data_IF_482274124238
#
_entry.id   IF_482274124238
#
_cell.length_a   1.000
_cell.length_b   1.000
_cell.length_c   1.000
_cell.angle_alpha   90.00
_cell.angle_beta   90.00
_cell.angle_gamma   90.00
#
_symmetry.space_group_name_H-M   'P 1'
#
loop_
_entity.id
_entity.type
_entity.pdbx_description
1 polymer ?
#
# COMPACT_ATOMS: atom_id res chain seq x y z
N UNK A 1 -1.12 -6.09 -15.88
CA UNK A 1 -2.44 -6.62 -16.50
C UNK A 1 -2.70 -8.11 -15.83
N UNK A 2 -2.00 -9.06 -15.21
CA UNK A 2 -1.65 -10.35 -14.37
C UNK A 2 -2.55 -9.90 -13.05
N UNK A 3 -3.09 -8.47 -12.49
CA UNK A 3 -3.08 -8.74 -11.11
C UNK A 3 -5.17 -8.71 -11.30
N UNK A 4 -6.02 -8.79 -12.51
CA UNK A 4 -6.97 -9.14 -12.82
C UNK A 4 -8.15 -10.37 -12.55
N UNK A 5 -6.71 -11.59 -12.65
CA UNK A 5 -7.44 -12.87 -12.46
C UNK A 5 -7.35 -13.82 -11.60
N UNK A 6 -6.56 -13.35 -10.77
CA UNK A 6 -6.49 -13.97 -9.54
C UNK A 6 -7.71 -14.43 -8.00
N UNK A 7 -7.95 -12.96 -8.22
CA UNK A 7 -8.37 -12.47 -6.79
C UNK A 7 -9.27 -11.40 -7.13
N UNK A 8 -10.37 -11.12 -7.92
CA UNK A 8 -11.19 -10.02 -7.95
C UNK A 8 -12.30 -10.43 -7.21
N UNK A 9 -12.18 -9.74 -5.74
CA UNK A 9 -13.07 -9.44 -4.80
C UNK A 9 -12.93 -8.10 -4.06
N UNK A 10 -12.87 -7.28 -5.76
CA UNK A 10 -13.20 -5.80 -4.73
C UNK A 10 -14.66 -5.89 -4.13
N UNK A 11 -14.55 -5.11 -3.27
CA UNK A 11 -16.45 -4.85 -2.86
C UNK A 11 -17.00 -4.18 -4.19
N UNK A 12 -17.98 -4.48 -4.59
CA UNK A 12 -19.14 -4.18 -5.91
C UNK A 12 -18.75 -2.08 -5.63
N UNK A 13 -18.61 -1.86 -4.37
CA UNK A 13 -19.09 -0.40 -4.17
C UNK A 13 -17.56 0.33 -4.34
N UNK A 14 -16.20 -0.48 -4.31
CA UNK A 14 -14.86 -0.01 -4.76
C UNK A 14 -14.73 0.02 -6.09
N UNK A 15 -15.25 -0.91 -7.02
CA UNK A 15 -15.37 -1.12 -8.41
C UNK A 15 -15.86 -0.38 -8.97
N UNK A 16 -17.26 0.16 -8.40
CA UNK A 16 -18.13 1.62 -9.01
C UNK A 16 -17.28 2.83 -8.45
N UNK A 17 -16.63 3.17 -7.48
CA UNK A 17 -15.62 4.17 -7.04
C UNK A 17 -14.63 4.21 -7.99
N UNK A 18 -13.95 3.01 -8.60
CA UNK A 18 -12.47 3.12 -9.47
C UNK A 18 -13.18 3.43 -10.64
N UNK A 19 -14.70 2.96 -11.54
CA UNK A 19 -14.80 3.59 -12.45
C UNK A 19 -15.13 5.14 -12.50
N UNK A 20 -16.05 5.19 -11.37
CA UNK A 20 -16.60 6.73 -11.59
C UNK A 20 -15.08 7.75 -11.54
N UNK A 21 -14.08 7.35 -10.50
CA UNK A 21 -12.87 8.27 -10.54
C UNK A 21 -12.21 8.07 -11.78
N UNK A 22 -11.74 7.03 -12.06
CA UNK A 22 -10.76 7.37 -13.71
C UNK A 22 -11.85 7.65 -14.91
N UNK A 23 -13.18 7.72 -14.87
CA UNK A 23 -14.22 8.08 -15.97
C UNK A 23 -13.77 9.76 -15.76
N UNK A 24 -13.79 10.31 -14.68
CA UNK A 24 -13.85 11.46 -14.54
C UNK A 24 -12.82 12.18 -14.75
N UNK A 25 -11.67 11.72 -14.27
CA UNK A 25 -10.03 11.41 -14.46
C UNK A 25 -10.24 11.72 -16.22
N UNK A 26 -11.10 10.75 -16.89
CA UNK A 26 -10.83 11.09 -18.41
C UNK A 26 -12.11 11.70 -19.39
N UNK A 27 -12.87 12.05 -18.24
CA UNK A 27 -13.87 13.82 -19.12
C UNK A 27 -13.02 14.90 -18.74
N UNK A 28 -12.13 15.08 -17.30
CA UNK A 28 -10.92 16.26 -17.20
C UNK A 28 -10.29 16.49 -18.77
N UNK A 29 -9.62 15.22 -18.99
CA UNK A 29 -8.92 14.95 -19.79
C UNK A 29 -9.10 15.64 -21.24
N UNK A 30 -10.23 14.84 -21.54
CA UNK A 30 -11.01 14.86 -22.69
C UNK A 30 -11.80 16.59 -22.87
N UNK A 31 -11.91 17.32 -21.75
CA UNK A 31 -12.21 18.54 -21.72
C UNK A 31 -11.28 19.35 -22.07
N UNK A 32 -10.06 19.00 -21.48
CA UNK A 32 -8.54 20.18 -21.51
C UNK A 32 -8.16 19.78 -22.71
N UNK A 33 -8.10 18.41 -23.54
CA UNK A 33 -7.74 18.66 -24.64
C UNK A 33 -9.00 18.86 -25.96
N UNK A 34 -10.42 19.41 -25.56
CA UNK A 34 -11.03 19.39 -26.65
C UNK A 34 -11.13 21.20 -26.59
N UNK A 35 -10.25 21.99 -25.24
CA UNK A 35 -10.02 23.03 -25.49
C UNK A 35 -8.67 23.09 -26.18
N UNK A 36 -8.05 22.54 -25.91
CA UNK A 36 -6.42 23.08 -26.80
C UNK A 36 -6.73 22.47 -28.22
N UNK A 37 -7.67 21.82 -28.57
CA UNK A 37 -7.20 21.08 -29.99
C UNK A 37 -8.52 21.93 -30.70
N UNK A 38 -9.32 23.24 -30.71
CA UNK A 38 -10.41 23.58 -31.41
C UNK A 38 -11.00 23.30 -32.78
N UNK A 39 -10.27 22.70 -33.41
CA UNK A 39 -10.94 22.17 -34.72
C UNK A 39 -11.80 20.92 -33.96
N UNK A 40 -11.58 19.98 -33.55
CA UNK A 40 -11.73 18.99 -32.67
C UNK A 40 -12.59 18.73 -31.45
N UNK A 41 -13.15 20.08 -31.76
CA UNK A 41 -14.60 20.41 -30.20
C UNK A 41 -15.47 19.77 -30.30
N UNK A 42 -15.81 18.99 -29.45
CA UNK A 42 -17.16 18.22 -29.49
C UNK A 42 -17.88 18.83 -28.71
N UNK A 43 -19.17 19.60 -28.95
CA UNK A 43 -20.43 19.89 -27.74
C UNK A 43 -20.03 19.61 -26.64
N UNK A 44 -20.02 20.01 -25.71
CA UNK A 44 -19.49 20.33 -24.14
C UNK A 44 -20.58 18.83 -22.99
N UNK A 45 -22.11 19.24 -24.30
CA UNK A 45 -22.90 18.32 -23.46
C UNK A 45 -23.00 16.54 -24.01
N UNK A 46 -22.09 17.07 -25.23
CA UNK A 46 -22.55 15.27 -25.97
C UNK A 46 -21.24 14.68 -25.04
N UNK A 47 -19.92 15.45 -24.40
CA UNK A 47 -19.06 14.92 -23.75
C UNK A 47 -19.27 14.42 -22.37
N UNK A 48 -20.49 15.35 -21.67
CA UNK A 48 -21.35 15.09 -20.77
C UNK A 48 -22.09 13.87 -20.53
N UNK A 49 -23.26 13.76 -21.83
CA UNK A 49 -24.22 12.39 -21.88
C UNK A 49 -23.10 11.64 -22.39
N UNK A 50 -21.81 11.15 -23.05
CA UNK A 50 -20.77 10.23 -23.19
C UNK A 50 -20.21 9.67 -21.86
N UNK A 51 -19.71 10.47 -20.80
CA UNK A 51 -19.66 10.42 -19.56
C UNK A 51 -20.75 9.46 -18.72
N UNK A 52 -21.99 10.46 -18.90
CA UNK A 52 -22.72 9.03 -18.09
C UNK A 52 -23.17 8.22 -18.37
N UNK A 53 -23.61 7.77 -19.62
CA UNK A 53 -23.55 6.47 -20.39
C UNK A 53 -22.76 5.88 -20.35
N UNK A 54 -21.38 6.23 -20.48
CA UNK A 54 -20.46 5.23 -20.11
C UNK A 54 -20.15 4.36 -18.80
N UNK A 55 -20.16 5.58 -17.59
CA UNK A 55 -20.43 5.15 -16.13
C UNK A 55 -21.63 3.94 -16.13
N UNK A 56 -22.88 4.20 -16.82
CA UNK A 56 -24.05 3.30 -16.45
C UNK A 56 -23.64 1.76 -17.33
N UNK A 57 -23.15 1.98 -18.30
CA UNK A 57 -22.74 0.62 -19.24
C UNK A 57 -21.64 -0.17 -18.68
N UNK A 58 -20.70 0.38 -17.71
CA UNK A 58 -19.94 0.25 -17.30
C UNK A 58 -19.98 -0.54 -15.40
N UNK A 59 -20.50 0.09 -15.33
CA UNK A 59 -20.88 -0.36 -13.79
C UNK A 59 -22.26 -1.48 -14.01
N UNK A 60 -22.89 -1.09 -14.82
CA UNK A 60 -23.95 -2.35 -14.98
C UNK A 60 -23.22 -3.71 -15.35
N UNK A 61 -22.26 -3.55 -16.67
CA UNK A 61 -21.51 -4.67 -16.66
C UNK A 61 -20.60 -5.58 -15.92
N UNK A 62 -20.14 -4.87 -14.85
CA UNK A 62 -19.55 -5.40 -13.94
C UNK A 62 -20.16 -5.95 -12.67
N UNK A 63 -21.22 -5.40 -12.62
CA UNK A 63 -22.42 -6.29 -11.44
C UNK A 63 -23.09 -7.42 -12.41
N UNK A 64 -23.24 -7.00 -13.50
CA UNK A 64 -23.32 -8.23 -14.21
C UNK A 64 -22.64 -9.23 -14.47
N UNK A 65 -21.47 -9.21 -14.77
CA UNK A 65 -20.35 -9.93 -14.91
C UNK A 65 -19.95 -10.92 -13.30
N UNK A 66 -19.91 -10.01 -12.49
CA UNK A 66 -19.87 -10.58 -10.82
C UNK A 66 -21.19 -11.12 -10.62
N UNK A 67 -22.06 -10.84 -11.25
CA UNK A 67 -23.26 -11.67 -10.58
C UNK A 67 -23.14 -13.47 -11.39
N UNK A 68 -22.84 -13.27 -12.47
CA UNK A 68 -22.78 -14.95 -13.39
C UNK A 68 -21.25 -15.14 -13.49
N UNK A 69 -20.12 -14.45 -13.35
CA UNK A 69 -18.78 -15.42 -13.35
C UNK A 69 -18.60 -15.25 -11.57
N UNK A 70 -19.40 -14.85 -10.24
CA UNK A 70 -18.92 -15.16 -9.06
C UNK A 70 -19.17 -16.56 -8.29
N UNK A 71 -17.91 -16.87 -8.70
CA UNK A 71 -17.44 -18.58 -8.25
C UNK A 71 -17.32 -18.48 -6.84
N UNK A 72 -17.73 -19.20 -6.07
CA UNK A 72 -17.29 -19.37 -4.71
C UNK A 72 -15.37 -19.30 -4.91
N UNK A 73 -14.96 -19.01 -3.94
CA UNK A 73 -13.43 -19.05 -3.97
C UNK A 73 -13.42 -20.82 -3.39
N UNK A 74 -14.02 -21.45 -2.87
CA UNK A 74 -13.88 -23.20 -2.64
C UNK A 74 -12.93 -23.01 -1.09
N UNK A 75 -12.15 -24.04 -1.16
CA UNK A 75 -11.29 -24.25 0.10
C UNK A 75 -9.82 -23.92 -0.27
N UNK A 76 -9.47 -22.78 0.71
CA UNK A 76 -8.15 -22.36 1.15
C UNK A 76 -7.27 -23.40 2.02
N UNK A 77 -6.61 -23.94 1.63
CA UNK A 77 -5.43 -24.76 2.89
C UNK A 77 -4.40 -23.54 3.03
N UNK A 78 -4.29 -22.71 4.01
CA UNK A 78 -3.31 -22.48 4.70
C UNK A 78 -2.22 -23.35 5.48
N UNK A 79 -1.05 -23.11 4.66
CA UNK A 79 0.06 -23.74 5.64
C UNK A 79 0.84 -22.81 6.23
N UNK A 80 1.35 -22.76 7.85
CA UNK A 80 2.02 -21.61 8.03
C UNK A 80 1.93 -22.38 9.98
N UNK A 81 2.96 -20.86 10.46
CA UNK A 81 3.07 -21.69 11.80
C UNK A 81 1.62 -20.66 12.76
N UNK A 82 1.98 -21.33 14.04
CA UNK A 82 0.53 -20.79 14.90
C UNK A 82 0.45 -19.46 15.11
N UNK A 83 1.31 -18.65 14.75
CA UNK A 83 1.69 -17.17 15.24
C UNK A 83 1.08 -16.67 14.26
N UNK A 84 0.69 -16.96 12.83
CA UNK A 84 0.13 -16.59 11.25
C UNK A 84 -1.13 -16.99 11.43
N UNK A 85 -1.82 -18.39 12.08
CA UNK A 85 -2.96 -18.52 11.68
C UNK A 85 -4.10 -17.50 11.74
N UNK A 86 -4.07 -17.20 13.00
CA UNK A 86 -5.24 -16.21 13.19
C UNK A 86 -5.04 -14.75 12.41
N UNK A 87 -4.00 -14.59 12.35
CA UNK A 87 -3.92 -13.26 11.46
C UNK A 87 -4.08 -13.62 10.18
N UNK A 88 -3.69 -14.06 9.05
CA UNK A 88 -3.92 -14.69 7.90
C UNK A 88 -5.52 -15.29 7.57
N UNK A 89 -6.21 -16.32 8.61
CA UNK A 89 -7.14 -16.34 8.28
C UNK A 89 -8.38 -15.41 8.26
N UNK A 90 -8.23 -14.55 9.19
CA UNK A 90 -8.69 -13.41 9.70
C UNK A 90 -8.65 -12.13 8.55
N UNK A 91 -7.48 -12.48 7.92
CA UNK A 91 -7.35 -11.94 6.31
C UNK A 91 -8.04 -12.26 5.37
N UNK A 92 -7.98 -13.11 5.14
CA UNK A 92 -8.41 -13.93 4.32
C UNK A 92 -9.94 -13.95 4.16
N UNK A 93 -10.70 -13.98 5.73
CA UNK A 93 -12.36 -13.83 5.79
C UNK A 93 -12.69 -12.44 5.45
N UNK A 94 -11.95 -11.53 6.40
CA UNK A 94 -12.30 -10.23 5.50
C UNK A 94 -12.15 -9.70 4.22
N UNK A 95 -11.67 -9.99 3.67
CA UNK A 95 -11.43 -10.52 2.12
C UNK A 95 -12.42 -11.22 1.52
N UNK A 96 -12.96 -11.94 1.55
CA UNK A 96 -13.51 -13.13 0.95
C UNK A 96 -14.92 -13.53 1.42
N UNK A 97 -15.10 -12.99 2.60
CA UNK A 97 -16.13 -13.17 3.16
C UNK A 97 -16.30 -14.89 3.17
N UNK A 98 -17.50 -14.88 3.40
CA UNK A 98 -18.76 -16.49 3.61
C UNK A 98 -18.14 -17.53 2.14
N UNK A 99 -17.92 -16.76 1.28
CA UNK A 99 -17.44 -17.29 0.15
C UNK A 99 -16.03 -18.14 -0.19
N UNK A 100 -14.82 -18.14 1.01
CA UNK A 100 -14.02 -18.86 1.17
C UNK A 100 -14.07 -19.83 2.91
N UNK A 101 -13.76 -20.96 3.09
CA UNK A 101 -13.51 -21.82 3.92
C UNK A 101 -12.12 -22.10 3.63
N UNK A 102 -11.01 -22.13 4.77
CA UNK A 102 -9.91 -21.59 5.09
C UNK A 102 -9.97 -22.91 5.96
N UNK A 103 -9.01 -23.64 5.75
CA UNK A 103 -7.99 -24.93 6.63
C UNK A 103 -6.79 -24.29 7.18
N UNK A 104 -6.51 -24.68 7.78
CA UNK A 104 -4.87 -24.56 8.80
C UNK A 104 -4.67 -25.52 8.58
N UNK A 105 -3.36 -26.16 8.28
CA UNK A 105 -2.47 -26.64 8.91
C UNK A 105 -0.59 -26.43 9.45
N UNK A 106 -0.32 -26.55 10.53
CA UNK A 106 1.23 -26.38 11.11
C UNK A 106 1.55 -26.48 9.91
N UNK A 107 2.98 -25.60 10.06
CA UNK A 107 4.13 -26.47 9.25
C UNK A 107 4.77 -26.94 9.59
N UNK A 108 5.11 -27.57 11.11
CA UNK A 108 5.54 -28.00 12.14
C UNK A 108 5.34 -29.79 11.60
N UNK A 109 3.76 -30.00 11.14
CA UNK A 109 3.44 -31.00 10.84
C UNK A 109 4.39 -32.23 9.49
N UNK A 110 4.61 -33.28 9.71
CA UNK A 110 4.67 -34.18 8.78
C UNK A 110 4.44 -33.72 7.32
N UNK A 111 5.26 -34.00 6.21
CA UNK A 111 4.80 -33.69 5.06
C UNK A 111 3.76 -34.15 4.36
N UNK A 112 3.96 -35.74 4.95
CA UNK A 112 2.72 -36.88 4.38
C UNK A 112 1.30 -36.09 4.86
N UNK A 113 1.20 -36.06 5.81
CA UNK A 113 -0.27 -35.01 5.94
C UNK A 113 -0.34 -33.53 5.51
N UNK A 114 0.52 -33.29 4.96
CA UNK A 114 0.36 -31.66 4.75
C UNK A 114 0.07 -32.57 2.92
N UNK A 115 0.54 -33.27 2.70
CA UNK A 115 0.12 -33.43 1.22
C UNK A 115 -1.19 -34.76 1.15
N UNK A 116 -1.48 -34.82 2.14
CA UNK A 116 -3.14 -35.60 1.84
C UNK A 116 -4.00 -34.59 2.24
N UNK A 117 -3.64 -33.42 2.55
CA UNK A 117 -5.14 -32.52 3.05
C UNK A 117 -5.14 -32.07 1.55
N UNK A 118 -3.74 -31.96 0.56
CA UNK A 118 -4.04 -31.36 -1.06
C UNK A 118 -5.08 -31.49 -1.42
N UNK A 119 -5.34 -32.72 -1.62
CA UNK A 119 -6.20 -33.63 -2.60
C UNK A 119 -7.85 -32.64 -1.90
N UNK A 120 -8.37 -32.26 -0.86
CA UNK A 120 -9.63 -32.38 -0.49
C UNK A 120 -9.53 -30.29 -0.71
N UNK A 121 -8.80 -29.64 -1.04
CA UNK A 121 -8.82 -28.26 -1.65
C UNK A 121 -8.30 -27.93 -2.69
N UNK A 122 -9.16 -26.14 -2.80
CA UNK A 122 -9.18 -25.87 -4.25
C UNK A 122 -7.74 -24.96 -4.54
N UNK A 123 -7.32 -24.23 -3.67
CA UNK A 123 -5.84 -23.72 -3.49
C UNK A 123 -4.92 -23.83 -2.28
N UNK A 124 -4.24 -23.23 -2.22
CA UNK A 124 -2.86 -23.60 -1.20
C UNK A 124 -2.38 -21.99 -1.15
N UNK A 125 -2.08 -21.57 0.47
CA UNK A 125 -1.51 -20.50 0.53
C UNK A 125 -0.35 -20.99 1.71
N UNK A 126 0.95 -20.54 1.16
CA UNK A 126 2.25 -20.97 2.31
C UNK A 126 2.76 -19.73 2.59
N UNK A 127 2.72 -20.19 4.27
CA UNK A 127 3.55 -18.80 5.08
C UNK A 127 4.66 -18.77 4.84
N UNK A 128 5.30 -17.45 5.72
CA UNK A 128 6.88 -17.27 5.58
C UNK A 128 7.54 -17.78 6.40
N UNK A 129 7.00 -18.54 6.88
CA UNK A 129 7.86 -19.27 8.07
C UNK A 129 8.01 -20.85 7.80
N UNK A 130 7.88 -21.64 7.13
CA UNK A 130 7.93 -22.67 6.06
C UNK A 130 9.67 -23.16 5.42
N UNK A 131 9.97 -24.20 6.05
CA UNK A 131 11.38 -24.73 5.77
C UNK A 131 11.23 -24.93 3.68
N UNK A 132 12.54 -24.48 3.33
CA UNK A 132 12.46 -23.90 1.92
C UNK A 132 12.00 -25.48 1.37
N UNK A 133 13.02 -26.67 1.88
CA UNK A 133 12.71 -28.13 1.64
C UNK A 133 11.00 -28.37 1.78
N UNK A 134 9.94 -28.43 2.62
CA UNK A 134 8.87 -28.37 2.83
C UNK A 134 7.91 -27.83 1.94
N UNK A 135 8.35 -26.40 1.51
CA UNK A 135 7.96 -25.57 0.62
C UNK A 135 8.07 -26.40 -0.81
N UNK A 136 9.16 -26.28 -1.32
CA UNK A 136 9.43 -26.80 -2.56
C UNK A 136 8.17 -28.50 -2.84
N UNK A 137 8.05 -29.00 -1.80
CA UNK A 137 7.54 -30.84 -1.86
C UNK A 137 6.10 -30.35 -2.53
N UNK A 138 5.20 -28.75 -1.22
CA UNK A 138 4.17 -28.94 -1.65
C UNK A 138 3.81 -27.84 -2.50
N UNK A 139 4.66 -26.92 -2.92
CA UNK A 139 4.81 -26.64 -4.37
C UNK A 139 4.49 -27.66 -5.65
N UNK A 140 5.38 -28.29 -5.44
CA UNK A 140 5.48 -29.46 -6.52
C UNK A 140 4.37 -29.92 -6.59
N UNK A 141 3.79 -31.10 -5.69
CA UNK A 141 2.47 -31.90 -5.81
C UNK A 141 1.48 -30.77 -5.73
N UNK A 142 1.26 -29.48 -5.95
CA UNK A 142 0.18 -28.34 -5.76
C UNK A 142 -0.04 -27.93 -7.59
N UNK A 143 1.13 -27.94 -8.11
CA UNK A 143 1.39 -27.82 -9.57
C UNK A 143 1.22 -29.00 -10.44
N UNK A 144 1.57 -30.02 -9.93
CA UNK A 144 1.44 -31.56 -10.68
C UNK A 144 -0.19 -31.50 -10.60
N UNK A 145 -0.71 -31.13 -9.32
CA UNK A 145 -2.59 -31.46 -9.50
C UNK A 145 -3.48 -30.06 -10.11
N UNK A 146 -2.29 -29.51 -10.67
CA UNK A 146 -3.28 -28.10 -11.51
C UNK A 146 -3.37 -26.92 -10.47
N UNK A 147 -3.27 -26.79 -8.64
CA UNK A 147 -3.70 -26.24 -8.09
C UNK A 147 -3.02 -24.82 -7.89
N UNK A 148 -3.61 -23.87 -7.75
CA UNK A 148 -3.11 -22.17 -7.24
C UNK A 148 -2.19 -22.71 -5.89
N UNK A 149 -0.79 -21.84 -6.15
CA UNK A 149 -0.28 -21.96 -4.75
C UNK A 149 -0.05 -20.03 -4.73
N UNK A 150 -0.30 -19.92 -3.76
CA UNK A 150 -0.04 -18.87 -2.81
C UNK A 150 1.19 -18.17 -2.11
N UNK A 151 2.17 -17.56 -2.27
CA UNK A 151 3.59 -17.97 -1.40
C UNK A 151 3.42 -16.24 -0.26
N UNK A 152 3.35 -15.93 0.49
CA UNK A 152 3.60 -15.08 1.81
C UNK A 152 5.00 -14.94 1.52
N UNK A 153 5.87 -14.17 0.64
CA UNK A 153 7.09 -14.22 0.21
C UNK A 153 8.30 -13.89 1.87
N UNK A 154 9.28 -14.49 1.91
CA UNK A 154 10.49 -13.98 2.66
C UNK A 154 11.16 -13.05 2.37
N UNK A 155 12.18 -12.56 2.62
CA UNK A 155 13.25 -11.65 2.35
C UNK A 155 13.84 -12.73 0.69
N UNK A 156 14.07 -13.71 1.25
CA UNK A 156 15.16 -14.44 0.19
C UNK A 156 14.53 -14.68 -1.21
N UNK A 157 12.76 -15.06 -0.99
CA UNK A 157 12.04 -15.13 -1.72
C UNK A 157 11.83 -13.46 -2.71
N UNK A 158 11.87 -12.48 -1.80
CA UNK A 158 11.34 -10.70 -2.74
C UNK A 158 12.96 -10.90 -3.48
N UNK A 159 13.92 -11.74 -2.72
CA UNK A 159 15.54 -11.03 -3.38
C UNK A 159 15.78 -11.28 -4.75
N UNK A 160 15.00 -12.86 -4.58
CA UNK A 160 15.41 -13.95 -6.31
C UNK A 160 14.27 -13.58 -7.22
N UNK A 161 13.07 -12.71 -6.76
CA UNK A 161 11.89 -12.47 -7.56
C UNK A 161 12.39 -11.95 -8.94
N UNK A 162 13.21 -11.34 -9.18
CA UNK A 162 14.06 -10.96 -10.38
C UNK A 162 15.23 -10.47 -10.47
N UNK A 163 15.79 -11.95 -10.66
CA UNK A 163 17.27 -12.37 -10.66
C UNK A 163 17.12 -12.68 -12.54
N UNK A 164 18.26 -12.70 -12.94
CA UNK A 164 18.03 -12.97 -14.44
C UNK A 164 18.79 -13.76 -14.94
N UNK A 165 18.29 -14.94 -15.23
CA UNK A 165 18.84 -16.42 -15.79
C UNK A 165 20.07 -16.11 -16.70
N UNK A 166 21.04 -16.43 -16.52
CA UNK A 166 22.38 -15.90 -17.05
C UNK A 166 22.84 -17.48 -17.72
N UNK A 167 24.10 -17.76 -18.74
CA UNK A 167 25.15 -19.36 -18.24
C UNK A 167 26.26 -18.46 -18.02
N UNK A 168 26.86 -19.38 -17.60
CA UNK A 168 28.74 -19.46 -17.21
C UNK A 168 28.91 -20.84 -17.99
N UNK A 169 29.42 -20.85 -18.75
CA UNK A 169 29.55 -21.83 -19.56
C UNK A 169 27.99 -22.65 -20.27
N UNK A 170 28.50 -24.17 -19.57
CA UNK A 170 27.27 -24.86 -19.77
C UNK A 170 26.41 -24.75 -18.18
N UNK A 171 26.80 -24.32 -17.18
CA UNK A 171 25.98 -24.39 -16.20
C UNK A 171 24.93 -22.68 -16.40
N UNK A 172 23.92 -22.93 -15.76
CA UNK A 172 22.76 -22.33 -15.65
C UNK A 172 23.21 -21.46 -14.26
N UNK A 173 23.20 -20.15 -14.23
CA UNK A 173 23.23 -19.38 -12.79
C UNK A 173 21.97 -18.26 -13.05
N UNK A 174 21.57 -17.31 -11.66
CA UNK A 174 20.90 -16.78 -11.57
C UNK A 174 21.68 -15.44 -10.88
N UNK A 175 21.56 -14.25 -11.82
CA UNK A 175 22.23 -13.26 -11.34
C UNK A 175 21.42 -12.18 -10.91
N UNK A 176 21.64 -11.96 -9.59
CA UNK A 176 20.76 -11.43 -8.85
C UNK A 176 21.76 -9.89 -8.93
N UNK A 177 20.16 -8.99 -9.95
CA UNK A 177 21.01 -7.50 -9.41
C UNK A 177 20.90 -6.17 -7.87
N UNK A 178 21.58 -5.87 -7.86
CA UNK A 178 22.25 -5.45 -6.48
C UNK A 178 20.35 -4.22 -6.09
N UNK A 179 20.27 -4.16 -5.14
CA UNK A 179 19.35 -3.57 -4.09
C UNK A 179 19.20 -2.16 -4.77
N UNK A 180 18.41 -1.51 -5.20
CA UNK A 180 18.26 -0.52 -5.53
C UNK A 180 18.01 -0.01 -6.95
N UNK A 181 17.86 1.48 -7.17
CA UNK A 181 17.80 1.78 -8.56
C UNK A 181 19.40 2.30 -9.23
N UNK A 182 19.08 2.01 -10.98
CA UNK A 182 20.19 2.22 -11.35
C UNK A 182 20.19 3.58 -11.40
N UNK A 183 21.67 4.21 -11.64
CA UNK A 183 21.66 5.41 -11.89
C UNK A 183 20.86 6.26 -13.44
N UNK A 184 20.26 5.30 -13.87
CA UNK A 184 19.66 6.21 -14.74
C UNK A 184 18.26 6.14 -14.73
N UNK A 185 18.11 5.06 -13.74
CA UNK A 185 16.32 5.37 -13.17
C UNK A 185 16.17 6.33 -12.15
N UNK A 186 17.68 6.67 -11.18
CA UNK A 186 17.84 7.38 -10.44
C UNK A 186 17.68 8.77 -10.73
N UNK A 187 18.24 9.24 -11.93
CA UNK A 187 18.36 10.15 -12.96
C UNK A 187 17.01 10.63 -13.08
N UNK A 188 16.13 9.77 -13.74
CA UNK A 188 14.89 10.31 -14.62
C UNK A 188 13.95 10.66 -13.16
N UNK A 189 13.98 9.78 -12.27
CA UNK A 189 12.80 9.74 -11.01
C UNK A 189 13.42 11.30 -10.85
N UNK A 190 14.42 11.23 -10.39
CA UNK A 190 15.21 12.79 -9.68
C UNK A 190 14.90 13.92 -10.77
N UNK A 191 14.72 14.04 -11.69
CA UNK A 191 14.42 15.15 -12.86
C UNK A 191 12.65 14.71 -12.69
N UNK A 192 11.69 13.99 -13.00
CA UNK A 192 10.20 13.60 -11.97
C UNK A 192 10.25 14.43 -11.21
N UNK A 193 10.60 13.80 -10.23
CA UNK A 193 10.68 14.68 -8.82
C UNK A 193 10.59 15.67 -8.99
N UNK A 194 11.11 16.53 -9.59
CA UNK A 194 12.13 18.21 -9.69
C UNK A 194 10.90 18.86 -10.38
N UNK A 195 10.09 18.66 -11.18
CA UNK A 195 9.09 19.04 -12.16
C UNK A 195 8.14 18.88 -11.04
N UNK A 196 7.57 17.52 -11.14
CA UNK A 196 6.43 17.48 -10.49
C UNK A 196 6.37 18.16 -9.38
N UNK A 197 7.11 18.38 -8.13
CA UNK A 197 7.02 18.94 -7.09
C UNK A 197 7.09 20.49 -7.42
N UNK A 198 7.87 21.05 -7.96
CA UNK A 198 7.76 22.50 -8.51
C UNK A 198 6.26 22.61 -8.79
N UNK A 199 5.49 22.07 -9.81
CA UNK A 199 4.52 22.03 -10.14
C UNK A 199 3.53 22.42 -8.76
N UNK A 200 3.27 20.86 -8.14
CA UNK A 200 2.39 20.84 -7.32
C UNK A 200 2.66 22.21 -6.49
N UNK A 201 3.38 22.74 -5.61
CA UNK A 201 4.07 23.82 -5.22
C UNK A 201 3.34 25.16 -5.58
N UNK A 202 3.60 25.46 -6.83
CA UNK A 202 2.86 26.89 -7.77
C UNK A 202 1.44 26.37 -7.29
N UNK A 203 0.94 25.46 -8.20
CA UNK A 203 -0.45 25.20 -8.06
C UNK A 203 -1.19 25.29 -6.45
N UNK A 204 -0.76 24.25 -5.12
CA UNK A 204 -1.01 24.08 -4.15
C UNK A 204 -1.00 25.79 -3.32
N UNK A 205 0.19 26.96 -3.86
CA UNK A 205 0.85 27.71 -3.49
C UNK A 205 -0.54 28.43 -2.35
N UNK A 206 -1.89 28.62 -3.16
CA UNK A 206 -2.64 29.54 -2.47
C UNK A 206 -3.24 28.58 -1.02
N UNK A 207 -3.49 27.36 -1.35
CA UNK A 207 -3.89 26.73 -0.12
C UNK A 207 -2.84 26.44 1.12
N UNK A 208 -1.00 26.39 0.49
CA UNK A 208 -0.32 26.81 1.48
C UNK A 208 -0.82 28.00 2.20
N UNK A 209 -1.26 29.04 1.58
CA UNK A 209 -0.76 30.41 2.27
C UNK A 209 -2.53 30.59 2.87
N UNK A 210 -3.54 29.59 2.88
CA UNK A 210 -4.72 29.77 3.13
C UNK A 210 -4.38 28.74 4.97
N UNK A 211 -3.61 27.95 4.94
CA UNK A 211 -3.29 26.81 5.82
C UNK A 211 -2.42 27.83 7.18
N UNK A 212 -1.37 28.79 6.31
CA UNK A 212 -0.24 29.25 7.27
C UNK A 212 -1.36 30.12 7.79
N UNK A 213 -2.41 30.92 7.41
CA UNK A 213 -2.88 31.74 8.25
C UNK A 213 -4.22 31.48 9.27
N UNK A 214 -5.07 29.96 8.91
CA UNK A 214 -6.12 29.55 9.96
C UNK A 214 -4.34 28.83 10.76
N UNK A 215 -3.86 28.58 10.75
CA UNK A 215 -2.75 27.64 12.03
C UNK A 215 -2.04 29.55 13.20
N UNK A 216 -2.05 30.05 12.36
CA UNK A 216 -1.41 31.15 13.00
C UNK A 216 -2.84 31.80 13.77
N UNK A 217 -4.50 31.65 12.69
CA UNK A 217 -5.45 32.26 13.79
C UNK A 217 -5.59 31.23 14.82
N UNK A 218 -5.57 29.90 14.84
CA UNK A 218 -5.72 29.42 16.10
C UNK A 218 -4.30 29.11 17.10
N UNK A 219 -3.34 29.55 16.92
CA UNK A 219 -2.32 29.77 17.68
C UNK A 219 -1.28 30.76 17.06
N UNK A 220 -1.81 32.08 17.63
CA UNK A 220 -0.53 33.27 17.00
C UNK A 220 1.15 33.03 17.31
N UNK A 221 1.56 32.41 18.61
CA UNK A 221 2.69 31.83 18.59
C UNK A 221 3.36 31.37 18.38
N UNK A 222 2.61 30.09 18.35
CA UNK A 222 3.47 28.76 17.27
C UNK A 222 4.01 28.83 16.28
N UNK A 223 4.86 28.11 15.53
CA UNK A 223 5.33 28.11 14.30
C UNK A 223 4.16 27.46 13.35
N UNK A 224 4.32 28.02 12.13
CA UNK A 224 3.39 27.52 10.90
C UNK A 224 3.81 26.05 10.49
N UNK A 225 4.99 25.31 10.79
CA UNK A 225 5.56 24.47 10.04
C UNK A 225 6.65 23.45 11.08
N UNK A 226 5.97 22.36 11.35
CA UNK A 226 6.45 21.47 12.24
C UNK A 226 7.92 20.74 11.95
N UNK A 227 8.80 20.65 12.33
CA UNK A 227 10.33 20.15 11.67
C UNK A 227 10.40 18.73 12.86
N UNK A 228 10.84 17.56 12.29
CA UNK A 228 11.29 16.36 12.61
C UNK A 228 12.18 15.48 12.30
N UNK A 229 13.21 15.13 13.00
CA UNK A 229 14.63 14.13 11.97
C UNK A 229 13.45 12.91 11.77
N UNK A 230 14.23 12.77 10.97
CA UNK A 230 14.24 11.42 10.30
C UNK A 230 14.57 10.45 9.51
N UNK A 231 14.93 8.80 9.40
CA UNK A 231 15.84 8.36 8.29
C UNK A 231 15.55 8.64 6.85
N UNK A 232 16.58 9.13 6.18
CA UNK A 232 16.48 8.97 4.82
C UNK A 232 17.27 7.99 3.94
N UNK A 233 17.90 7.95 2.97
CA UNK A 233 18.48 7.28 1.89
C UNK A 233 19.88 7.27 2.43
N UNK A 234 20.15 5.42 2.79
CA UNK A 234 21.79 5.03 3.57
C UNK A 234 21.85 5.22 4.93
N UNK A 235 20.20 5.53 5.51
CA UNK A 235 20.22 5.80 7.20
C UNK A 235 20.46 6.83 7.47
N UNK A 236 20.80 8.27 5.97
CA UNK A 236 21.22 9.76 6.70
C UNK A 236 20.27 10.65 7.32
N UNK A 237 20.21 11.16 8.18
CA UNK A 237 19.01 12.01 8.93
C UNK A 237 19.22 13.07 8.34
N UNK A 238 17.52 13.69 8.18
CA UNK A 238 16.99 14.81 7.34
C UNK A 238 15.80 15.20 7.91
N UNK A 239 15.31 16.63 7.82
CA UNK A 239 14.60 16.87 8.50
C UNK A 239 13.34 17.44 7.32
N UNK A 240 12.25 16.59 7.86
CA UNK A 240 10.99 16.48 7.28
C UNK A 240 10.19 17.41 7.98
N UNK A 241 9.54 18.57 6.57
CA UNK A 241 8.28 19.49 6.73
C UNK A 241 6.92 19.21 6.80
N UNK A 242 6.55 19.42 7.67
CA UNK A 242 5.09 19.39 7.66
C UNK A 242 4.17 20.95 8.42
N UNK A 243 3.13 20.98 7.72
CA UNK A 243 2.33 21.83 8.73
C UNK A 243 1.92 21.13 10.37
N UNK A 244 2.13 22.11 10.63
CA UNK A 244 1.76 22.30 12.62
C UNK A 244 0.54 21.63 12.59
N UNK A 245 0.33 20.43 12.89
CA UNK A 245 -0.90 20.01 13.68
C UNK A 245 -1.70 19.99 15.11
N UNK A 246 -0.52 20.27 15.28
CA UNK A 246 -0.54 20.00 17.08
C UNK A 246 -0.24 20.94 17.87
N UNK A 247 -0.30 21.19 19.19
CA UNK A 247 0.17 22.25 19.78
C UNK A 247 1.42 22.32 20.47
N UNK A 248 1.77 23.77 20.58
CA UNK A 248 3.09 24.19 20.57
C UNK A 248 4.38 23.08 21.55
N UNK A 249 5.01 22.15 21.16
CA UNK A 249 5.82 21.80 22.57
C UNK A 249 4.75 20.10 22.59
N UNK A 250 4.06 19.92 21.95
CA UNK A 250 3.04 18.66 22.42
C UNK A 250 3.99 17.45 22.60
N UNK A 251 4.93 16.93 21.93
CA UNK A 251 5.87 16.18 22.08
C UNK A 251 6.79 16.31 23.38
N UNK A 252 7.08 17.55 23.67
CA UNK A 252 8.03 17.50 24.75
C UNK A 252 7.08 16.76 26.40
N UNK A 253 6.23 17.21 26.04
CA UNK A 253 5.20 16.85 26.96
C UNK A 253 4.91 15.15 27.53
N UNK A 254 4.67 14.28 25.80
CA UNK A 254 4.67 13.16 26.17
C UNK A 254 5.57 11.96 25.36
N UNK A 255 7.16 12.45 25.19
CA UNK A 255 7.68 11.89 23.93
C UNK A 255 7.38 11.00 23.02
N UNK A 256 8.09 10.50 22.53
CA UNK A 256 8.01 10.07 20.92
C UNK A 256 6.99 9.14 20.87
N UNK A 257 5.24 9.58 21.07
CA UNK A 257 4.07 7.91 21.13
C UNK A 257 3.64 9.05 19.68
N UNK A 258 3.31 7.60 19.19
CA UNK A 258 1.73 7.72 17.98
C UNK A 258 0.62 8.62 17.98
N UNK A 259 0.37 9.02 17.68
CA UNK A 259 -0.80 9.83 18.28
C UNK A 259 -2.01 8.99 17.88
N UNK A 260 -3.06 9.01 18.76
CA UNK A 260 -4.62 8.16 19.01
C UNK A 260 -5.31 9.06 18.25
N UNK A 261 -6.30 8.50 17.48
CA UNK A 261 -7.68 8.81 17.08
C UNK A 261 -8.39 10.20 17.53
N UNK A 262 -8.47 10.59 19.00
CA UNK A 262 -8.57 11.38 19.95
C UNK A 262 -7.75 11.69 20.51
N UNK A 263 -6.41 12.12 19.96
CA UNK A 263 -5.46 12.98 20.94
C UNK A 263 -5.80 14.50 21.27
N UNK A 264 -5.66 14.64 22.12
CA UNK A 264 -6.10 16.24 22.39
C UNK A 264 -5.14 17.11 22.45
N UNK A 265 -3.88 16.91 21.96
CA UNK A 265 -3.08 17.44 21.45
C UNK A 265 -3.09 17.71 19.88
N UNK A 266 -3.72 17.58 19.08
CA UNK A 266 -4.52 17.83 17.64
C UNK A 266 -5.26 19.29 17.83
N UNK A 267 -5.22 20.21 17.13
CA UNK A 267 -5.74 21.52 16.98
C UNK A 267 -7.03 20.91 15.94
N UNK A 268 -8.09 22.13 16.28
CA UNK A 268 -9.11 21.74 15.48
C UNK A 268 -8.72 22.00 13.76
N UNK A 269 -7.90 22.83 13.56
CA UNK A 269 -7.11 22.97 11.99
C UNK A 269 -6.58 21.76 11.89
N UNK A 270 -5.60 21.88 12.85
CA UNK A 270 -4.48 20.05 12.54
C UNK A 270 -5.80 19.09 12.38
N UNK A 271 -6.96 18.97 13.21
CA UNK A 271 -7.89 17.59 12.75
C UNK A 271 -8.03 17.17 11.33
N UNK A 272 -8.36 18.62 10.56
CA UNK A 272 -8.94 18.64 9.33
C UNK A 272 -7.55 18.38 8.28
N UNK A 273 -6.19 19.45 8.25
CA UNK A 273 -5.58 18.70 7.34
C UNK A 273 -4.99 17.18 7.47
N UNK A 274 -4.54 16.47 8.83
CA UNK A 274 -4.65 15.31 9.25
C UNK A 274 -5.27 14.67 8.54
N UNK A 275 -6.43 14.76 8.38
CA UNK A 275 -7.82 13.99 7.59
C UNK A 275 -7.64 13.83 6.56
N UNK A 276 -7.45 15.01 5.78
CA UNK A 276 -6.95 15.71 4.04
C UNK A 276 -5.48 15.11 3.65
N UNK A 277 -4.65 14.60 4.26
CA UNK A 277 -3.36 15.15 4.30
C UNK A 277 -2.23 16.08 4.12
N UNK A 278 -3.32 17.18 4.02
CA UNK A 278 -2.61 18.71 3.68
C UNK A 278 -1.21 19.14 4.58
N UNK A 279 -1.32 18.43 5.68
CA UNK A 279 -0.14 18.34 6.57
C UNK A 279 0.93 18.18 6.20
N UNK A 280 0.93 17.10 5.03
CA UNK A 280 1.80 16.68 4.31
C UNK A 280 2.57 16.83 3.48
N UNK A 281 1.99 18.17 2.86
CA UNK A 281 2.24 18.99 1.36
C UNK A 281 3.44 19.71 1.63
N UNK A 282 4.03 20.37 2.49
CA UNK A 282 5.57 20.69 2.65
C UNK A 282 6.89 19.66 2.36
N UNK A 283 6.27 18.32 2.38
CA UNK A 283 7.21 17.55 2.34
C UNK A 283 7.84 17.67 0.60
N UNK A 284 6.80 18.55 -0.25
CA UNK A 284 7.04 18.54 -1.47
C UNK A 284 8.72 19.38 -1.54
N UNK A 285 8.93 20.35 -0.57
CA UNK A 285 10.03 21.08 -0.05
C UNK A 285 11.03 20.18 0.05
N UNK A 286 11.07 19.26 0.94
CA UNK A 286 11.80 18.14 1.02
C UNK A 286 11.93 17.27 -0.12
N UNK A 287 10.94 17.10 -1.45
CA UNK A 287 11.43 16.68 -2.96
C UNK A 287 12.62 17.40 -3.42
N UNK A 288 12.13 18.57 -3.37
CA UNK A 288 12.99 19.51 -4.13
C UNK A 288 14.79 19.35 -3.68
N UNK A 289 14.54 19.13 -2.19
CA UNK A 289 15.96 19.54 -1.85
C UNK A 289 17.00 18.65 -2.17
N UNK A 290 16.01 17.27 -2.37
CA UNK A 290 16.83 16.26 -2.84
C UNK A 290 16.76 15.14 -1.24
N UNK A 291 16.43 15.29 -0.58
CA UNK A 291 15.87 14.54 0.84
C UNK A 291 15.04 13.60 0.57
N UNK A 292 13.75 13.50 -0.10
CA UNK A 292 12.91 12.96 -0.34
C UNK A 292 12.68 12.73 -1.63
N UNK A 293 11.75 11.80 -2.38
CA UNK A 293 11.08 11.73 -3.69
C UNK A 293 9.50 11.53 -3.14
N UNK A 294 8.59 11.87 -4.23
CA UNK A 294 7.40 11.82 -4.20
C UNK A 294 7.13 10.32 -3.85
N UNK A 295 7.34 9.19 -4.74
CA UNK A 295 7.32 7.86 -4.33
C UNK A 295 8.40 7.22 -3.61
N UNK A 296 8.25 6.38 -2.46
CA UNK A 296 9.29 5.45 -1.93
C UNK A 296 8.91 5.32 -0.64
N UNK A 297 9.46 4.48 0.61
CA UNK A 297 9.50 4.17 1.65
C UNK A 297 8.99 5.23 2.55
N UNK A 298 7.81 5.21 3.41
CA UNK A 298 8.09 6.40 4.17
C UNK A 298 9.15 6.40 4.74
N UNK A 299 9.48 7.51 5.78
CA UNK A 299 10.41 7.83 6.93
C UNK A 299 10.06 7.44 7.49
N UNK A 300 11.03 7.01 8.62
CA UNK A 300 10.66 6.74 10.05
C UNK A 300 11.27 7.13 10.85
N UNK A 301 11.22 7.58 12.05
CA UNK A 301 12.04 8.23 13.12
C UNK A 301 13.27 7.17 13.47
N UNK A 302 14.49 7.22 13.71
CA UNK A 302 15.32 6.69 14.00
C UNK A 302 15.23 5.87 15.35
N UNK A 303 14.66 6.36 16.42
CA UNK A 303 13.82 5.86 17.81
C UNK A 303 13.17 4.42 17.44
N UNK A 304 12.29 4.45 16.44
CA UNK A 304 11.29 3.01 16.08
C UNK A 304 12.53 2.39 15.13
N UNK A 305 12.72 2.91 14.10
CA UNK A 305 13.24 2.19 12.98
C UNK A 305 14.60 0.85 13.54
N UNK A 306 15.15 1.39 14.48
CA UNK A 306 16.30 0.76 16.43
C UNK A 306 15.33 -0.38 16.44
N UNK A 307 14.45 -0.28 16.97
CA UNK A 307 13.15 -1.13 17.93
C UNK A 307 13.14 -2.27 16.43
N UNK A 308 12.75 -1.82 15.27
CA UNK A 308 12.55 -2.93 14.74
C UNK A 308 13.30 -3.45 13.99
N UNK A 309 14.38 -2.89 13.60
CA UNK A 309 15.42 -4.11 13.21
C UNK A 309 15.88 -4.72 14.47
N UNK A 310 16.00 -4.83 15.38
CA UNK A 310 15.87 -6.01 16.74
C UNK A 310 14.97 -6.66 16.42
N UNK A 311 13.99 -6.73 15.77
CA UNK A 311 13.08 -7.72 15.80
C UNK A 311 12.55 -8.36 13.73
N UNK A 312 12.66 -7.23 13.25
CA UNK A 312 13.05 -7.41 11.83
C UNK A 312 14.80 -7.33 11.25
N UNK A 313 15.45 -8.25 11.26
CA UNK A 313 16.29 -8.28 10.75
C UNK A 313 16.22 -7.90 9.07
N UNK A 314 17.14 -6.72 8.76
CA UNK A 314 17.55 -6.04 7.73
C UNK A 314 16.50 -5.01 7.49
N UNK A 315 15.73 -3.91 8.32
CA UNK A 315 14.65 -3.90 8.40
C UNK A 315 15.12 -2.17 7.43
N UNK A 316 16.57 -2.02 8.02
CA UNK A 316 17.29 -0.93 7.38
C UNK A 316 17.33 -1.23 5.53
N UNK A 317 17.42 -2.41 4.59
CA UNK A 317 17.17 -2.13 3.40
C UNK A 317 15.90 -1.51 2.90
N UNK A 318 15.41 -0.83 3.73
CA UNK A 318 14.00 -0.01 3.07
C UNK A 318 14.70 1.69 2.47
N UNK A 319 15.58 1.51 3.60
CA UNK A 319 16.14 3.13 3.35
C UNK A 319 17.64 2.80 2.14
N UNK A 320 17.38 2.24 1.17
CA UNK A 320 18.83 2.08 0.00
C UNK A 320 18.06 3.02 -1.22
N UNK A 321 16.82 3.14 -1.23
CA UNK A 321 16.22 4.37 -1.87
C UNK A 321 15.83 5.66 -0.93
N UNK A 322 15.73 6.71 -2.06
CA UNK A 322 15.16 7.71 -0.93
C UNK A 322 13.73 8.07 -0.18
N UNK A 323 13.12 8.11 0.62
CA UNK A 323 12.01 7.74 1.20
C UNK A 323 10.83 9.13 0.41
N UNK A 324 9.24 8.59 0.36
CA UNK A 324 8.63 9.11 -0.54
C UNK A 324 7.36 9.63 0.82
N UNK A 325 7.22 10.90 0.14
CA UNK A 325 5.75 11.48 0.89
C UNK A 325 4.47 10.41 0.68
N UNK A 326 4.38 9.51 -0.37
CA UNK A 326 3.47 8.49 -0.64
C UNK A 326 4.54 7.23 -1.26
N UNK A 327 4.01 5.79 -1.33
CA UNK A 327 4.75 4.93 -1.51
C UNK A 327 4.25 3.59 -1.68
N UNK A 328 4.32 2.24 -1.79
CA UNK A 328 3.65 0.84 -1.92
C UNK A 328 2.93 0.82 -1.13
N UNK A 329 3.70 0.74 0.05
CA UNK A 329 3.68 -0.01 1.53
C UNK A 329 2.15 0.88 2.05
N UNK A 330 1.95 2.16 1.40
CA UNK A 330 1.04 3.01 2.14
C UNK A 330 -0.13 2.72 1.10
N UNK A 331 -0.17 2.40 0.23
CA UNK A 331 -1.40 2.21 -1.14
C UNK A 331 -2.00 1.02 -0.65
N UNK A 332 -0.95 0.12 -0.61
CA UNK A 332 -1.01 -1.07 -0.56
C UNK A 332 -1.91 -2.28 0.77
N UNK A 333 -1.39 -1.31 1.92
CA UNK A 333 -1.23 -1.34 3.90
C UNK A 333 -2.61 -0.44 4.23
N UNK A 334 -2.73 -1.17 5.18
CA UNK A 334 -3.97 -0.63 6.06
C UNK A 334 -3.09 -0.50 7.47
N UNK A 335 -3.65 0.77 8.31
CA UNK A 335 -3.12 1.38 9.50
C UNK A 335 -2.95 0.32 10.29
N UNK A 336 -3.43 -1.19 10.40
CA UNK A 336 -3.08 -2.20 11.49
C UNK A 336 -2.07 -3.05 11.01
N UNK A 337 -1.82 -2.75 9.50
CA UNK A 337 -0.65 -3.59 8.70
C UNK A 337 0.72 -3.60 9.70
N UNK A 338 1.26 -4.94 9.73
CA UNK A 338 2.33 -5.50 10.59
C UNK A 338 3.30 -4.51 10.17
N UNK A 339 4.75 -4.16 10.65
CA UNK A 339 5.91 -3.51 10.27
C UNK A 339 6.54 -5.09 9.20
N UNK A 340 6.58 -5.87 9.17
CA UNK A 340 6.69 -6.94 8.46
C UNK A 340 6.39 -6.91 7.33
N UNK A 341 4.83 -6.74 7.29
CA UNK A 341 4.21 -6.57 5.54
C UNK A 341 4.39 -5.65 5.12
N UNK A 342 4.72 -4.33 6.15
CA UNK A 342 5.23 -2.95 5.38
C UNK A 342 6.82 -3.37 4.54
N UNK A 343 7.36 -3.69 5.36
CA UNK A 343 8.47 -3.88 4.71
C UNK A 343 8.68 -4.65 3.45
N UNK A 344 7.80 -5.67 3.71
CA UNK A 344 7.56 -6.61 2.36
C UNK A 344 7.31 -5.66 0.91
N UNK A 345 6.28 -4.62 1.64
CA UNK A 345 6.24 -4.21 0.32
C UNK A 345 7.31 -2.72 -0.09
N UNK A 346 7.73 -2.30 1.35
CA UNK A 346 8.90 -1.46 0.50
C UNK A 346 9.60 -2.26 -0.46
N UNK A 347 10.24 -3.35 0.11
CA UNK A 347 11.48 -4.35 -0.33
C UNK A 347 10.99 -4.57 -1.96
N UNK A 348 9.49 -5.11 -2.02
CA UNK A 348 8.78 -5.10 -3.27
C UNK A 348 8.64 -4.00 -4.52
N UNK A 349 8.95 -3.13 -3.98
CA UNK A 349 8.64 -2.02 -4.86
C UNK A 349 10.00 -1.53 -4.95
N UNK A 350 10.88 -1.42 -4.17
CA UNK A 350 12.53 -1.53 -4.34
C UNK A 350 12.96 -2.27 -5.16
N UNK A 351 12.75 -3.91 -5.36
CA UNK A 351 13.34 -4.52 -6.42
C UNK A 351 12.25 -4.45 -7.51
N UNK A 352 11.16 -3.97 -7.49
CA UNK A 352 10.44 -3.88 -9.06
C UNK A 352 10.16 -2.79 -9.35
N UNK A 353 11.08 -1.58 -9.28
CA UNK A 353 11.17 0.09 -9.46
C UNK A 353 10.83 0.12 -10.82
N UNK A 354 9.84 0.15 -11.42
CA UNK A 354 9.79 1.23 -12.95
C UNK A 354 8.81 2.73 -12.49
N UNK A 355 9.49 3.75 -14.14
CA UNK A 355 8.20 4.58 -13.55
C UNK A 355 7.15 4.69 -13.60
N UNK A 356 6.41 3.78 -14.66
CA UNK A 356 5.41 3.47 -14.53
C UNK A 356 4.66 3.32 -13.16
N UNK A 357 5.43 2.52 -12.31
CA UNK A 357 4.83 2.18 -10.94
C UNK A 357 4.79 3.22 -10.25
N UNK A 358 6.00 4.13 -10.02
CA UNK A 358 5.49 5.44 -9.17
C UNK A 358 4.32 6.25 -9.25
N UNK A 359 4.00 6.12 -11.18
CA UNK A 359 3.00 6.81 -11.67
C UNK A 359 1.91 6.12 -11.34
N UNK A 360 1.32 4.70 -11.09
CA UNK A 360 0.03 3.79 -11.04
C UNK A 360 0.02 4.38 -9.18
N UNK A 361 1.67 4.61 -8.03
CA UNK A 361 1.14 4.85 -7.00
C UNK A 361 0.67 6.06 -6.68
N UNK A 362 1.03 6.92 -7.73
CA UNK A 362 0.46 7.90 -7.18
C UNK A 362 -1.19 8.43 -7.66
N UNK A 363 -1.53 7.28 -8.80
CA UNK A 363 -2.87 7.48 -8.90
C UNK A 363 -3.97 6.83 -7.48
N UNK A 364 -3.10 5.55 -7.46
CA UNK A 364 -3.81 4.99 -6.64
C UNK A 364 -3.45 5.73 -5.16
N UNK A 365 -2.61 6.59 -4.72
CA UNK A 365 -2.57 7.38 -3.41
C UNK A 365 -4.25 8.33 -3.29
N UNK A 366 -4.47 9.00 -4.29
CA UNK A 366 -5.16 10.33 -4.94
C UNK A 366 -6.38 9.39 -4.37
N UNK A 367 -6.98 7.65 -5.01
CA UNK A 367 -7.64 6.90 -4.67
C UNK A 367 -7.82 6.84 -2.82
N UNK A 368 -6.76 6.28 -2.62
CA UNK A 368 -6.75 6.23 -1.06
C UNK A 368 -6.65 7.15 0.04
N UNK A 369 -6.87 8.77 -0.32
CA UNK A 369 -6.99 9.49 0.53
C UNK A 369 -8.72 9.61 0.58
N UNK A 370 -9.41 9.31 -0.26
CA UNK A 370 -10.73 9.48 -0.70
C UNK A 370 -11.59 7.55 0.71
N UNK A 371 -10.31 7.05 0.53
CA UNK A 371 -11.08 5.35 1.52
C UNK A 371 -10.96 5.73 3.02
N UNK A 372 -11.66 6.10 3.64
CA UNK A 372 -11.65 5.94 5.14
C UNK A 372 -11.55 4.46 5.85
N UNK A 373 -11.26 3.69 5.09
CA UNK A 373 -11.34 2.26 5.36
C UNK A 373 -10.10 1.89 6.04
N UNK A 374 -8.78 3.12 5.05
CA UNK A 374 -7.95 2.56 5.22
C UNK A 374 -6.68 3.93 5.91
N UNK A 375 -7.77 4.67 6.14
CA UNK A 375 -7.55 6.11 7.24
C UNK A 375 -7.61 5.75 8.54
N UNK A 376 -8.89 5.42 8.61
CA UNK A 376 -8.98 4.94 10.24
C UNK A 376 -9.08 2.97 10.23
N UNK A 377 -8.58 2.81 11.31
CA UNK A 377 -8.06 1.57 11.73
C UNK A 377 -9.56 1.26 12.05
N UNK A 378 -9.97 0.23 11.49
CA UNK A 378 -11.15 -0.59 11.97
C UNK A 378 -11.51 -0.38 13.43
N UNK A 379 -12.45 -0.22 14.06
CA UNK A 379 -12.97 -0.51 15.64
C UNK A 379 -12.42 -2.35 15.67
N UNK A 380 -11.92 -2.58 16.48
CA UNK A 380 -11.40 -4.16 16.83
C UNK A 380 -12.94 -4.30 17.68
N UNK A 381 -13.03 -5.43 16.73
CA UNK A 381 -14.31 -6.50 16.56
C UNK A 381 -14.03 -7.66 17.90
N UNK A 382 -13.32 -6.37 18.68
CA UNK A 382 -13.75 -7.26 20.38
C UNK A 382 -14.70 -7.88 20.65
N UNK A 383 -16.27 -7.21 20.68
CA UNK A 383 -17.50 -7.52 20.88
C UNK A 383 -18.33 -8.75 20.15
N UNK A 384 -17.23 -9.82 19.37
CA UNK A 384 -17.75 -10.79 18.87
C UNK A 384 -17.05 -11.42 19.09
N UNK A 385 -15.54 -11.95 19.96
CA UNK A 385 -15.15 -12.94 20.23
C UNK A 385 -15.57 -13.44 21.72
N UNK A 386 -16.52 -12.51 22.34
CA UNK A 386 -16.70 -12.47 23.78
C UNK A 386 -17.71 -13.42 23.67
N UNK A 387 -18.78 -13.16 22.54
CA UNK A 387 -19.99 -13.60 22.48
C UNK A 387 -20.15 -15.07 21.97
N UNK A 388 -18.65 -15.45 21.18
CA UNK A 388 -18.72 -16.65 20.40
C UNK A 388 -18.19 -17.53 21.48
N UNK A 389 -17.61 -17.17 22.88
CA UNK A 389 -17.01 -18.13 23.20
C UNK A 389 -18.21 -18.34 24.54
N UNK A 390 -19.13 -17.61 24.89
CA UNK A 390 -20.76 -18.01 25.59
C UNK A 390 -21.46 -19.12 24.64
N UNK A 391 -21.29 -19.67 23.66
CA UNK A 391 -22.21 -19.98 22.87
C UNK A 391 -21.99 -21.08 22.85
N UNK A 392 -20.25 -21.51 23.14
CA UNK A 392 -19.84 -22.64 23.31
C UNK A 392 -19.67 -23.81 24.42
N UNK A 393 -20.17 -22.75 25.58
CA UNK A 393 -20.34 -23.11 27.13
C UNK A 393 -22.40 -23.29 27.33
N UNK A 394 -22.92 -23.93 26.77
CA UNK A 394 -23.97 -24.16 26.46
C UNK A 394 -24.43 -25.39 26.16
#
# INVERSE_FOLDING_TARGET
>A
MYELYIFDTKSNWDIIRSIVIASTLMLFFTMAASFLFREFALPRSVILIAYILMNILLISWKILYNIIFSKSIGTILFIGSEEEEDKITNQILNQYGKKVHVKFICSSEPINQILKHLQFVDSIMIGSGIENEKKLKVIYHSVEKGKPVYVIPNLYDLLLAHSVNTTIDDTMVMAMKPLGLSMGQQAVKRLYDIVASFIALVLLSPLFIIFALLIKLEDPKGSIFYKQERLGKDNKEFIIYKFRSMVEGAEKMTGPVLAGKNDPRITKVGRFMRKTRVDELPQLLNVLKGDMSIVGPRPEREYFAKQFEKELNHYFYRNIVKPGITGYAQIMGKYTTSVDDKLRFDLFYIRNYSFILDIIIQFKTIIVLFDKTKAEGKKERKERIETKNLTLKS
#
